data_IF_496971525770
#
_entry.id   IF_496971525770
#
_cell.length_a   1.000
_cell.length_b   1.000
_cell.length_c   1.000
_cell.angle_alpha   90.00
_cell.angle_beta   90.00
_cell.angle_gamma   90.00
#
_symmetry.space_group_name_H-M   'P 1'
#
loop_
_entity.id
_entity.type
_entity.pdbx_description
1 polymer ?
#
# COMPACT_ATOMS: atom_id res chain seq x y z
N UNK A 1 -13.16 7.63 -30.44
CA UNK A 1 -12.09 7.27 -29.11
C UNK A 1 -12.99 6.37 -28.38
N UNK A 2 -11.99 4.97 -28.39
CA UNK A 2 -12.53 3.89 -27.27
C UNK A 2 -12.08 4.40 -25.96
N UNK A 3 -12.87 4.93 -25.18
CA UNK A 3 -12.35 4.87 -23.62
C UNK A 3 -12.10 3.35 -23.22
N UNK A 4 -10.53 2.83 -23.20
CA UNK A 4 -10.49 2.24 -22.55
C UNK A 4 -10.69 1.95 -21.00
N UNK A 5 -12.21 1.63 -20.53
CA UNK A 5 -12.12 0.67 -19.50
C UNK A 5 -11.30 0.35 -19.01
N UNK A 6 -10.40 0.52 -18.27
CA UNK A 6 -9.69 -0.33 -17.19
C UNK A 6 -10.31 -1.05 -16.86
N UNK A 7 -10.82 -2.24 -16.45
CA UNK A 7 -11.54 -3.26 -15.63
C UNK A 7 -10.56 -3.28 -14.26
N UNK A 8 -11.40 -2.21 -13.86
CA UNK A 8 -11.25 -2.32 -11.73
C UNK A 8 -11.29 -4.18 -11.74
N UNK A 9 -9.54 -4.71 -11.82
CA UNK A 9 -9.83 -6.00 -11.23
C UNK A 9 -9.98 -5.91 -10.24
N UNK A 10 -11.10 -6.54 -10.09
CA UNK A 10 -11.60 -6.95 -8.51
C UNK A 10 -10.15 -7.90 -8.11
N UNK A 11 -9.20 -7.05 -7.30
CA UNK A 11 -8.17 -7.54 -6.61
C UNK A 11 -8.38 -8.68 -5.60
N UNK A 12 -9.48 -8.50 -4.89
CA UNK A 12 -10.19 -9.09 -3.82
C UNK A 12 -11.52 -9.97 -4.31
N UNK A 13 -11.39 -11.39 -4.32
CA UNK A 13 -13.01 -12.04 -4.79
C UNK A 13 -13.26 -12.67 -3.22
N UNK A 14 -14.43 -13.24 -3.43
CA UNK A 14 -15.51 -13.60 -2.36
C UNK A 14 -14.74 -14.56 -1.24
N UNK A 15 -14.04 -15.19 -2.15
CA UNK A 15 -12.97 -16.47 -1.27
C UNK A 15 -11.81 -15.39 -0.20
N UNK A 16 -11.99 -13.89 -0.52
CA UNK A 16 -10.53 -13.85 0.22
C UNK A 16 -11.98 -12.90 1.56
N UNK A 17 -12.59 -12.76 1.84
CA UNK A 17 -13.74 -12.00 2.42
C UNK A 17 -14.12 -13.09 3.24
N UNK A 18 -14.37 -12.00 4.68
CA UNK A 18 -14.41 -12.85 6.11
C UNK A 18 -13.31 -13.21 6.49
N UNK A 19 -12.03 -13.25 5.95
CA UNK A 19 -10.65 -13.59 6.21
C UNK A 19 -9.75 -12.25 6.93
N UNK A 20 -8.80 -12.47 7.26
CA UNK A 20 -7.77 -11.24 7.79
C UNK A 20 -7.32 -11.32 6.35
N UNK A 21 -6.26 -10.36 5.89
CA UNK A 21 -5.56 -10.30 4.99
C UNK A 21 -4.43 -11.32 5.13
N UNK A 22 -3.38 -11.42 4.50
CA UNK A 22 -2.43 -12.24 4.16
C UNK A 22 -0.70 -11.39 4.65
N UNK A 23 -0.01 -12.38 5.90
CA UNK A 23 0.67 -11.79 6.75
C UNK A 23 1.62 -11.33 5.43
N UNK A 24 1.94 -11.72 4.96
CA UNK A 24 2.81 -10.67 3.46
C UNK A 24 2.36 -9.93 3.28
N UNK A 25 0.99 -9.52 2.97
CA UNK A 25 0.36 -8.20 2.66
C UNK A 25 0.37 -7.17 3.57
N UNK A 26 0.31 -7.94 4.72
CA UNK A 26 -0.04 -6.91 6.19
C UNK A 26 1.32 -6.31 6.60
N UNK A 27 2.29 -7.12 6.24
CA UNK A 27 4.09 -6.59 6.41
C UNK A 27 4.38 -5.40 5.42
N UNK A 28 3.64 -5.99 4.17
CA UNK A 28 4.40 -5.13 2.84
C UNK A 28 3.73 -3.71 3.58
N UNK A 29 2.20 -3.33 3.65
CA UNK A 29 1.50 -2.48 3.82
C UNK A 29 2.06 -1.73 5.31
N UNK A 30 2.45 -2.16 6.07
CA UNK A 30 2.86 -1.53 7.62
C UNK A 30 4.56 -0.88 7.09
N UNK A 31 5.21 -1.85 6.03
CA UNK A 31 6.63 -1.45 5.76
C UNK A 31 6.48 -0.10 4.79
N UNK A 32 5.46 0.30 4.15
CA UNK A 32 5.44 1.32 3.17
C UNK A 32 4.22 2.47 3.41
N UNK A 33 3.51 2.13 4.47
CA UNK A 33 2.89 3.55 4.20
C UNK A 33 2.69 3.68 5.88
N UNK A 34 2.29 5.34 5.90
CA UNK A 34 2.07 5.74 7.07
C UNK A 34 0.55 5.89 7.70
N UNK A 35 0.59 6.59 9.04
CA UNK A 35 -0.72 7.12 9.14
C UNK A 35 -1.04 8.11 8.29
N UNK A 36 -0.42 9.06 7.16
CA UNK A 36 -1.17 9.86 6.94
C UNK A 36 -1.58 9.23 5.13
N UNK A 37 -0.86 8.40 5.34
CA UNK A 37 -1.94 7.19 4.06
C UNK A 37 -2.75 6.45 4.02
N UNK A 38 -3.05 5.80 5.52
CA UNK A 38 -4.16 5.52 5.99
C UNK A 38 -5.09 6.73 6.20
N UNK A 39 -4.95 7.79 6.24
CA UNK A 39 -5.99 8.96 6.07
C UNK A 39 -6.54 9.22 4.92
N UNK A 40 -5.23 9.32 3.55
CA UNK A 40 -6.25 9.65 2.62
C UNK A 40 -6.45 8.26 1.53
N UNK A 41 -6.16 6.98 2.39
CA UNK A 41 -6.87 6.15 1.50
C UNK A 41 -8.24 6.06 2.17
N UNK A 42 -8.57 6.11 3.52
CA UNK A 42 -9.71 6.33 3.98
C UNK A 42 -10.64 7.55 3.43
N UNK A 43 -10.35 8.62 3.03
CA UNK A 43 -10.78 9.47 2.31
C UNK A 43 -11.47 9.33 1.14
N UNK A 44 -10.42 8.28 0.42
CA UNK A 44 -11.12 8.72 -1.21
C UNK A 44 -11.99 6.75 -0.88
N UNK A 45 -12.08 5.77 0.22
CA UNK A 45 -12.61 5.21 0.13
C UNK A 45 -13.96 5.12 1.08
N UNK A 46 -14.55 6.20 1.93
CA UNK A 46 -15.51 6.21 2.67
C UNK A 46 -15.45 4.76 3.98
N UNK A 47 -13.96 4.28 4.11
CA UNK A 47 -14.06 3.78 5.01
C UNK A 47 -13.32 4.50 6.08
N UNK A 48 -13.58 4.31 7.55
CA UNK A 48 -13.03 4.81 8.53
C UNK A 48 -11.02 4.44 8.38
N UNK A 49 -10.49 5.84 8.99
CA UNK A 49 -9.49 5.40 9.15
C UNK A 49 -8.78 4.20 10.56
N UNK A 50 -9.35 4.03 11.04
CA UNK A 50 -9.62 2.91 11.92
C UNK A 50 -9.91 1.54 11.32
N UNK A 51 -10.89 1.56 10.62
CA UNK A 51 -11.53 0.43 9.77
C UNK A 51 -9.92 -0.10 9.21
N UNK A 52 -9.60 0.61 8.26
CA UNK A 52 -8.31 0.56 7.22
C UNK A 52 -7.10 -0.18 7.90
N UNK A 53 -6.79 0.73 9.35
CA UNK A 53 -6.00 0.33 10.21
C UNK A 53 -6.19 -1.29 10.76
N UNK A 54 -7.63 -1.46 11.26
CA UNK A 54 -7.61 -2.88 11.84
C UNK A 54 -7.91 -3.63 10.85
N UNK A 55 -7.42 -3.93 9.77
CA UNK A 55 -7.35 -4.62 8.56
C UNK A 55 -6.20 -4.69 8.48
N UNK A 56 -5.36 -3.50 8.00
CA UNK A 56 -4.13 -3.33 7.72
C UNK A 56 -3.29 -4.71 9.06
N UNK A 57 -3.14 -4.34 10.34
CA UNK A 57 -3.27 -5.28 11.73
C UNK A 57 -3.91 -6.59 11.87
N UNK A 58 -4.60 -6.64 10.46
CA UNK A 58 -5.15 -8.26 10.87
C UNK A 58 -5.84 -8.40 11.84
N UNK A 59 -6.89 -7.26 12.82
CA UNK A 59 -7.91 -7.22 14.09
C UNK A 59 -8.60 -7.56 13.49
N UNK A 60 -8.95 -7.02 12.05
CA UNK A 60 -10.86 -6.64 11.55
C UNK A 60 -10.39 -8.16 10.05
N UNK A 61 -11.49 -8.66 9.65
CA UNK A 61 -11.44 -9.45 8.73
C UNK A 61 -11.46 -8.62 7.75
N UNK A 62 -11.37 -8.80 6.74
CA UNK A 62 -11.70 -8.35 4.59
C UNK A 62 -13.02 -8.21 4.85
N UNK A 63 -13.60 -7.15 4.05
CA UNK A 63 -15.16 -7.50 3.61
C UNK A 63 -15.30 -6.53 2.79
N UNK A 64 -15.76 -6.91 1.67
CA UNK A 64 -16.08 -5.98 0.49
C UNK A 64 -15.93 -4.66 0.56
N UNK A 65 -16.35 -3.89 1.35
CA UNK A 65 -16.46 -2.36 1.46
C UNK A 65 -15.12 -2.26 2.35
N UNK A 66 -14.90 -2.76 2.97
CA UNK A 66 -13.11 -2.02 3.69
C UNK A 66 -11.89 -2.52 2.33
N UNK A 67 -12.20 -3.39 1.40
CA UNK A 67 -11.33 -3.85 0.80
C UNK A 67 -10.89 -2.94 -0.04
N UNK A 68 -11.84 -1.43 -0.59
CA UNK A 68 -11.57 -0.21 -1.19
C UNK A 68 -10.26 0.25 -1.10
N UNK A 69 -10.15 0.38 0.68
CA UNK A 69 -8.89 1.15 1.49
C UNK A 69 -7.81 0.23 1.15
N UNK A 70 -8.00 -1.03 0.94
CA UNK A 70 -6.74 -1.51 1.19
C UNK A 70 -6.27 -1.28 -0.14
N UNK A 71 -7.25 -1.62 -1.45
CA UNK A 71 -6.30 -1.75 -2.72
C UNK A 71 -6.34 0.15 -2.61
N UNK A 72 -6.65 0.82 -2.02
CA UNK A 72 -5.90 2.08 -2.31
C UNK A 72 -4.47 2.18 -1.68
N UNK A 73 -4.26 1.86 -0.29
CA UNK A 73 -3.37 1.38 0.63
C UNK A 73 -2.19 0.56 -0.14
N UNK A 74 -2.43 -0.14 -0.86
CA UNK A 74 -1.50 -1.11 -1.92
C UNK A 74 -0.84 -0.02 -2.99
N UNK A 75 -1.56 0.86 -4.32
CA UNK A 75 -1.38 1.52 -4.81
C UNK A 75 -0.50 2.49 -3.95
N UNK A 76 -0.45 3.27 -2.90
CA UNK A 76 0.38 4.05 -1.72
C UNK A 76 1.66 3.35 -1.52
N UNK A 77 1.57 1.91 -1.02
CA UNK A 77 2.56 1.27 -0.55
C UNK A 77 3.34 1.21 -1.83
N UNK A 78 2.96 1.06 -3.05
CA UNK A 78 4.40 0.66 -4.29
C UNK A 78 4.54 1.91 -4.49
N UNK A 79 4.06 3.04 -4.79
CA UNK A 79 4.19 4.76 -4.43
C UNK A 79 5.76 4.71 -4.06
N UNK A 80 5.16 4.66 -2.67
CA UNK A 80 6.00 4.84 -1.86
C UNK A 80 7.28 4.06 -1.45
N UNK A 81 7.41 2.42 -1.63
CA UNK A 81 8.34 1.78 -2.11
C UNK A 81 9.47 2.53 -2.90
N UNK A 82 8.33 2.67 -4.51
CA UNK A 82 9.56 3.24 -5.60
C UNK A 82 10.74 4.64 -5.42
N UNK A 83 10.01 4.85 -4.55
CA UNK A 83 10.36 6.66 -3.96
C UNK A 83 11.32 6.09 -2.73
N UNK A 84 11.53 5.39 -2.72
CA UNK A 84 12.17 5.46 -1.44
C UNK A 84 13.50 4.18 -1.68
N UNK A 85 13.44 3.63 -3.18
CA UNK A 85 14.55 2.90 -3.75
C UNK A 85 15.52 4.22 -4.40
N UNK A 86 14.55 4.85 -5.33
CA UNK A 86 15.10 5.96 -6.03
C UNK A 86 15.81 6.54 -4.80
N UNK A 87 15.20 7.11 -3.92
CA UNK A 87 16.29 8.07 -2.51
C UNK A 87 17.55 7.24 -2.19
N UNK A 88 17.41 6.09 -2.36
CA UNK A 88 18.46 4.82 -1.26
C UNK A 88 19.57 5.19 -2.58
N UNK A 89 19.18 4.90 -3.56
CA UNK A 89 20.35 4.99 -4.73
C UNK A 89 20.56 6.25 -5.15
N UNK A 90 20.32 7.47 -4.66
CA UNK A 90 20.72 8.49 -4.75
C UNK A 90 21.47 8.79 -3.47
N UNK A 91 21.41 8.34 -2.55
CA UNK A 91 22.71 8.84 -1.54
C UNK A 91 23.32 7.97 -1.62
N UNK A 92 23.49 6.42 -2.07
CA UNK A 92 24.65 5.44 -2.55
C UNK A 92 25.65 6.10 -3.23
N UNK A 93 24.92 6.95 -4.58
CA UNK A 93 26.13 8.04 -5.44
C UNK A 93 26.46 9.08 -4.79
N UNK A 94 25.70 9.91 -3.77
CA UNK A 94 26.42 10.63 -3.21
C UNK A 94 27.68 10.37 -1.92
N UNK A 95 27.03 8.69 -1.53
CA UNK A 95 28.65 8.01 0.01
C UNK A 95 29.34 7.56 -1.09
N UNK A 96 29.52 6.98 -2.43
CA UNK A 96 30.26 6.48 -3.22
C UNK A 96 31.25 8.19 -4.17
N UNK A 97 30.75 9.05 -4.07
CA UNK A 97 31.34 10.48 -4.54
C UNK A 97 32.24 10.95 -3.27
N UNK A 98 31.26 10.98 -2.13
CA UNK A 98 32.47 11.59 -1.08
C UNK A 98 33.76 10.53 -0.49
N UNK A 99 33.30 9.09 -0.38
CA UNK A 99 34.35 8.81 0.17
C UNK A 99 35.17 8.03 -0.87
N UNK A 100 34.43 7.77 -2.12
CA UNK A 100 35.62 6.86 -3.31
C UNK A 100 35.79 5.35 -2.61
N UNK A 101 34.67 4.85 -1.54
CA UNK A 101 34.45 3.70 -1.93
C UNK A 101 32.87 3.07 -2.93
N UNK A 102 32.95 2.11 -3.80
CA UNK A 102 31.57 1.19 -4.37
C UNK A 102 30.66 0.59 -3.11
N UNK A 103 29.68 0.70 -3.04
CA UNK A 103 28.62 0.15 -2.31
C UNK A 103 27.70 -0.69 -2.84
#
# INVERSE_FOLDING_TARGET
MKKNNKNITMLFTEEHYGKTISEALSAYLKRFTSTNDLATAASRTSVSPSTAKGVVYRQNSLTEHNSKAIIELMKIAVENRKNNVEYENTLIKEVEQETGLTL
#
